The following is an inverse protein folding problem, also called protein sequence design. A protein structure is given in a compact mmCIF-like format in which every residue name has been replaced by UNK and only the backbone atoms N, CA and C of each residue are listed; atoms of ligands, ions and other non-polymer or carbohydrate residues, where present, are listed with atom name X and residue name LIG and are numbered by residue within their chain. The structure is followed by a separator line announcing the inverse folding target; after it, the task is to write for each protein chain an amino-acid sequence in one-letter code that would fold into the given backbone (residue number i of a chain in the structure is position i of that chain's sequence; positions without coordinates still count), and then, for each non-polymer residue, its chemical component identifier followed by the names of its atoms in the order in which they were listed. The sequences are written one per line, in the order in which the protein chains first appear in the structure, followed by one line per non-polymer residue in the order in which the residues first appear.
data_IF_502072324972
#
_entry.id   IF_502072324972
#
_cell.length_a   1.000
_cell.length_b   1.000
_cell.length_c   1.000
_cell.angle_alpha   90.00
_cell.angle_beta   90.00
_cell.angle_gamma   90.00
#
_symmetry.space_group_name_H-M   'P 1'
#
loop_
_entity.id
_entity.type
_entity.pdbx_description
1 polymer ?
#
# COMPACT_ATOMS: atom_id res chain seq x y z
N UNK A 1 -10.15 -0.56 -10.02
CA UNK A 1 -8.83 -1.72 -9.77
C UNK A 1 -8.79 -2.21 -7.97
N UNK A 2 -8.47 -3.62 -8.11
CA UNK A 2 -8.87 -4.56 -6.89
C UNK A 2 -7.43 -4.68 -6.63
N UNK A 3 -6.37 -4.20 -6.44
CA UNK A 3 -4.89 -4.27 -6.16
C UNK A 3 -4.69 -4.30 -4.68
N UNK A 4 -3.87 -5.16 -3.85
CA UNK A 4 -4.01 -5.21 -2.42
C UNK A 4 -2.49 -4.66 -2.04
N UNK A 5 -2.15 -4.11 -1.23
CA UNK A 5 -0.62 -4.39 -0.45
C UNK A 5 -0.44 -4.26 0.40
N UNK A 6 0.55 -5.04 0.86
CA UNK A 6 1.01 -4.40 2.25
C UNK A 6 2.59 -3.85 2.81
N UNK A 7 2.16 -2.57 3.51
CA UNK A 7 3.68 -1.96 3.86
C UNK A 7 4.67 -2.90 4.41
N UNK A 8 5.78 -2.29 4.43
CA UNK A 8 7.16 -3.10 5.23
C UNK A 8 6.78 -2.97 6.64
N UNK A 9 6.32 -2.33 6.98
CA UNK A 9 5.97 -2.06 8.85
C UNK A 9 4.70 -2.73 8.74
N UNK A 10 4.06 -3.02 7.96
CA UNK A 10 2.61 -3.94 8.41
C UNK A 10 1.24 -3.86 8.08
N UNK A 11 1.27 -2.24 7.44
CA UNK A 11 -0.18 -2.12 7.30
C UNK A 11 -0.54 -2.51 5.67
N UNK A 12 -1.90 -2.45 5.98
CA UNK A 12 -2.72 -3.29 4.81
C UNK A 12 -3.35 -1.83 3.94
N UNK A 13 -3.41 -1.98 2.91
CA UNK A 13 -3.63 -1.08 1.80
C UNK A 13 -4.19 -1.74 0.59
N UNK A 14 -5.25 -0.46 0.25
CA UNK A 14 -5.69 -0.89 -1.23
C UNK A 14 -5.78 -0.16 -2.04
N UNK A 15 -5.11 -0.22 -3.16
CA UNK A 15 -4.55 0.60 -4.71
C UNK A 15 -6.05 1.00 -4.95
N UNK A 16 -6.32 2.28 -5.17
CA UNK A 16 -7.75 2.42 -5.73
C UNK A 16 -7.32 3.39 -7.45
N UNK A 17 -6.12 3.98 -7.60
CA UNK A 17 -6.02 4.49 -8.79
C UNK A 17 -4.68 5.26 -8.81
N UNK A 18 -4.19 5.37 -9.88
CA UNK A 18 -3.45 5.67 -10.21
C UNK A 18 -3.65 7.06 -11.03
N UNK A 19 -3.31 8.47 -10.47
CA UNK A 19 -3.46 9.37 -10.26
C UNK A 19 -2.65 10.40 -11.33
N UNK A 20 -2.64 11.36 -11.86
CA UNK A 20 -1.55 12.45 -13.06
C UNK A 20 -2.00 13.65 -12.17
N UNK A 21 -0.83 14.41 -11.46
CA UNK A 21 -0.41 16.07 -11.53
C UNK A 21 -1.09 16.48 -12.25
N UNK A 22 -2.25 17.48 -12.26
CA UNK A 22 -2.70 18.31 -13.29
C UNK A 22 -1.64 19.14 -14.09
N UNK A 23 -0.31 19.52 -13.52
CA UNK A 23 0.27 20.60 -13.36
C UNK A 23 1.74 19.83 -14.40
N UNK A 24 2.10 19.26 -13.65
CA UNK A 24 3.26 18.23 -13.76
C UNK A 24 3.40 16.95 -14.62
N UNK A 25 1.84 16.46 -14.43
CA UNK A 25 1.77 15.43 -14.78
C UNK A 25 2.54 13.94 -14.20
N UNK A 26 3.34 14.44 -13.12
CA UNK A 26 3.25 13.11 -12.25
C UNK A 26 2.59 12.39 -12.02
N UNK A 27 2.88 11.03 -11.95
CA UNK A 27 1.91 10.29 -11.83
C UNK A 27 2.39 9.49 -9.76
N UNK A 28 0.72 9.81 -9.39
CA UNK A 28 0.96 9.16 -7.88
C UNK A 28 -0.20 7.97 -7.90
N UNK A 29 0.37 7.16 -6.74
CA UNK A 29 -0.50 5.64 -6.46
C UNK A 29 -1.45 5.93 -5.43
N UNK A 30 -2.77 6.46 -5.37
CA UNK A 30 -3.88 6.56 -4.77
C UNK A 30 -4.61 5.25 -3.92
N UNK A 31 -4.06 5.53 -3.02
CA UNK A 31 -4.10 4.35 -2.20
C UNK A 31 -4.95 4.33 -0.44
N UNK A 32 -5.65 3.67 -0.03
CA UNK A 32 -6.43 3.40 0.83
C UNK A 32 -6.41 2.73 1.86
N UNK A 33 -5.68 3.23 3.45
CA UNK A 33 -5.90 2.31 4.53
C UNK A 33 -6.85 1.48 4.94
N UNK A 34 -6.38 0.53 4.94
CA UNK A 34 -7.80 -0.63 5.20
C UNK A 34 -7.24 -0.77 6.83
N UNK A 35 -7.18 0.02 7.67
CA UNK A 35 -6.91 0.19 9.29
C UNK A 35 -7.27 1.58 9.64
N UNK A 36 -7.58 2.01 11.00
CA UNK A 36 -7.63 3.23 11.62
C UNK A 36 -9.08 3.38 11.02
N UNK A 37 -8.87 4.87 10.32
CA UNK A 37 -10.40 5.88 9.78
C UNK A 37 -10.20 5.54 8.60
N UNK A 38 -9.57 5.05 7.70
CA UNK A 38 -9.83 4.54 6.11
C UNK A 38 -8.92 5.57 5.78
N UNK A 39 -7.99 6.79 5.86
CA UNK A 39 -7.59 7.55 4.81
C UNK A 39 -6.94 7.01 4.03
N UNK A 40 -7.24 8.32 3.07
CA UNK A 40 -6.76 8.36 1.14
C UNK A 40 -5.44 8.98 1.25
N UNK A 41 -4.58 8.12 1.12
CA UNK A 41 -2.88 8.76 0.99
C UNK A 41 -2.27 8.93 -0.39
N UNK A 42 -1.93 9.56 -1.10
CA UNK A 42 -1.01 9.76 -2.28
C UNK A 42 0.56 9.09 -2.08
N UNK A 43 1.01 8.94 -3.28
CA UNK A 43 2.74 8.99 -3.12
C UNK A 43 2.95 8.64 -4.46
N UNK A 44 3.73 9.68 -4.71
CA UNK A 44 4.66 9.33 -6.05
C UNK A 44 4.76 7.60 -6.53
N UNK A 45 4.46 7.51 -7.75
CA UNK A 45 4.22 5.82 -8.21
C UNK A 45 5.73 5.48 -8.00
N UNK A 46 6.50 5.65 -8.12
CA UNK A 46 8.24 5.54 -8.65
C UNK A 46 8.16 5.24 -6.94
N UNK A 47 7.84 5.96 -6.11
CA UNK A 47 8.19 5.30 -4.42
C UNK A 47 7.72 4.48 -3.79
N UNK A 48 5.75 4.59 -4.80
CA UNK A 48 5.23 3.22 -4.05
C UNK A 48 5.58 2.32 -4.55
N UNK A 49 6.06 2.42 -6.01
CA UNK A 49 6.75 0.57 -6.06
C UNK A 49 8.58 0.50 -5.72
N UNK A 50 8.93 1.28 -4.85
CA UNK A 50 10.37 1.50 -4.60
C UNK A 50 11.12 -0.16 -3.43
N UNK A 51 11.86 -0.18 -3.57
CA UNK A 51 12.12 -0.73 -2.53
C UNK A 51 12.89 0.11 -1.18
N UNK A 52 13.20 -0.78 -0.04
CA UNK A 52 13.65 0.00 0.75
C UNK A 52 14.57 -0.79 1.66
N UNK A 53 15.55 -0.77 2.71
CA UNK A 53 16.82 -1.23 2.78
C UNK A 53 16.30 -1.72 4.72
N UNK A 54 16.38 -2.98 4.61
CA UNK A 54 16.34 -3.01 6.23
C UNK A 54 17.36 -4.28 6.34
N UNK A 55 18.43 -3.46 7.28
CA UNK A 55 19.58 -4.42 7.92
C UNK A 55 19.73 -4.83 6.66
N UNK A 56 20.47 -4.47 5.76
CA UNK A 56 21.39 -4.99 4.45
C UNK A 56 20.37 -5.76 3.63
N UNK A 57 18.95 -5.65 3.83
CA UNK A 57 18.17 -6.61 3.10
C UNK A 57 17.36 -5.63 2.11
N UNK A 58 17.08 -5.74 0.99
CA UNK A 58 16.18 -4.93 0.54
C UNK A 58 14.95 -5.42 0.02
N UNK A 59 13.90 -4.91 0.45
CA UNK A 59 12.10 -5.30 0.35
C UNK A 59 11.12 -4.35 -0.25
N UNK A 60 10.01 -4.68 -0.65
CA UNK A 60 9.70 -3.75 -1.43
C UNK A 60 8.78 -2.88 -0.29
N UNK A 61 8.67 -1.72 -0.52
CA UNK A 61 8.14 -1.23 0.36
C UNK A 61 6.76 -1.09 0.57
N UNK A 62 5.95 -1.56 -0.38
CA UNK A 62 4.31 -2.42 -0.24
C UNK A 62 4.86 -2.98 -1.58
N UNK A 63 4.48 -4.79 -0.64
CA UNK A 63 3.96 -5.87 -1.23
C UNK A 63 2.75 -6.51 -1.85
N UNK A 64 2.46 -6.14 -3.08
CA UNK A 64 1.79 -6.99 -3.63
C UNK A 64 0.69 -8.10 -2.95
N UNK A 65 0.03 -8.27 -2.27
CA UNK A 65 -0.45 -9.26 -2.22
C UNK A 65 -2.28 -10.01 -2.62
N UNK A 66 -2.50 -11.23 -2.92
CA UNK A 66 -4.09 -11.51 -3.14
C UNK A 66 -4.87 -10.95 -2.30
N UNK A 67 -6.74 -10.84 -2.98
CA UNK A 67 -7.28 -10.68 -2.09
C UNK A 67 -7.40 -11.27 -0.57
N UNK A 68 -7.31 -12.79 -1.27
CA UNK A 68 -7.64 -13.69 -0.05
C UNK A 68 -6.50 -13.48 1.01
N UNK A 69 -5.16 -13.30 0.69
CA UNK A 69 -4.09 -12.97 1.40
C UNK A 69 -4.46 -11.64 2.46
N UNK A 70 -4.98 -10.80 1.61
CA UNK A 70 -5.39 -9.25 2.43
C UNK A 70 -6.59 -9.51 3.62
N UNK A 71 -7.18 -10.50 3.23
CA UNK A 71 -8.83 -11.18 3.90
C UNK A 71 -8.04 -11.57 5.47
N UNK A 72 -7.26 -12.80 5.19
CA UNK A 72 -6.34 -13.35 5.74
C UNK A 72 -5.59 -12.34 7.27
N UNK A 73 -4.52 -11.51 6.45
CA UNK A 73 -4.00 -10.42 7.71
C UNK A 73 -4.91 -9.69 8.09
N UNK A 74 -5.97 -9.13 7.29
CA UNK A 74 -7.24 -8.51 7.88
C UNK A 74 -7.69 -8.59 9.44
N UNK A 75 -8.00 -10.09 9.16
CA UNK A 75 -8.81 -10.84 10.09
C UNK A 75 -7.76 -11.35 11.36
N UNK A 76 -6.66 -10.99 11.15
CA UNK A 76 -5.78 -11.49 11.79
C UNK A 76 -5.53 -10.25 12.84
N UNK A 77 -5.03 -8.75 11.52
CA UNK A 77 -4.88 -7.97 13.01
C UNK A 77 -6.30 -7.21 13.77
N UNK A 78 -7.45 -7.84 13.29
CA UNK A 78 -8.76 -7.51 14.08
C UNK A 78 -8.72 -8.68 15.01
N UNK A 79 -8.55 -9.83 15.70
CA UNK A 79 -8.22 -10.63 16.33
C UNK A 79 -6.91 -9.81 17.35
N UNK A 80 -6.01 -9.00 17.10
CA UNK A 80 -5.28 -8.83 18.06
C UNK A 80 -5.68 -7.29 19.03
N UNK A 81 -6.98 -6.67 18.58
CA UNK A 81 -7.59 -5.28 19.17
C UNK A 81 -8.46 -6.21 20.92
#
# INVERSE_FOLDING_TARGET
MERYFVHFKGGLYKLIAIASHSETLEEFAVYLALYGTGKVWIRPINMFFSKVNIRGVEVERFKEITKKEMLCLLKSQKEHI
#
